data_IF_793138289050
#
_entry.id   IF_793138289050
#
_cell.length_a   1.000
_cell.length_b   1.000
_cell.length_c   1.000
_cell.angle_alpha   90.00
_cell.angle_beta   90.00
_cell.angle_gamma   90.00
#
_symmetry.space_group_name_H-M   'P 1'
#
loop_
_entity.id
_entity.type
_entity.pdbx_description
1 polymer ?
#
# COMPACT_ATOMS: atom_id res chain seq x y z
N UNK A 1 18.81 11.58 -13.37
CA UNK A 1 17.21 11.60 -13.37
C UNK A 1 16.88 11.01 -12.09
N UNK A 2 16.02 11.74 -10.89
CA UNK A 2 15.60 11.58 -10.16
C UNK A 2 14.76 10.14 -9.59
N UNK A 3 14.93 9.12 -8.45
CA UNK A 3 14.27 7.79 -8.46
C UNK A 3 13.04 8.14 -8.25
N UNK A 4 11.72 7.88 -9.39
CA UNK A 4 10.65 8.40 -9.27
C UNK A 4 10.09 7.68 -7.69
N UNK A 5 8.93 8.49 -7.43
CA UNK A 5 8.04 8.02 -6.10
C UNK A 5 6.78 8.09 -6.24
N UNK A 6 6.40 6.54 -5.77
CA UNK A 6 4.73 6.00 -5.55
C UNK A 6 4.17 6.52 -4.37
N UNK A 7 3.05 6.95 -4.19
CA UNK A 7 1.96 6.52 -3.32
C UNK A 7 1.70 5.09 -3.41
N UNK A 8 1.39 4.01 -2.14
CA UNK A 8 0.37 3.32 -2.72
C UNK A 8 -0.59 3.21 -1.58
N UNK A 9 -2.18 2.95 -2.47
CA UNK A 9 -2.51 2.98 -1.49
C UNK A 9 -3.41 1.56 -2.00
N UNK A 10 -3.94 0.77 -0.46
CA UNK A 10 -4.88 -0.34 -0.82
C UNK A 10 -6.18 -0.38 0.11
N UNK A 11 -6.99 -1.30 -0.01
CA UNK A 11 -8.01 -1.59 1.03
C UNK A 11 -7.83 -3.25 1.17
N UNK A 12 -7.79 -3.48 2.49
CA UNK A 12 -7.31 -4.73 3.27
C UNK A 12 -8.28 -5.02 4.41
N UNK A 13 -8.65 -6.29 4.82
CA UNK A 13 -9.80 -6.63 5.71
C UNK A 13 -9.22 -7.07 6.98
N UNK A 14 -9.15 -6.53 8.45
CA UNK A 14 -8.51 -6.48 9.43
C UNK A 14 -7.70 -7.92 9.57
N UNK A 15 -8.38 -9.16 9.55
CA UNK A 15 -7.54 -10.53 9.64
C UNK A 15 -6.07 -10.18 8.92
N UNK A 16 -5.74 -9.54 7.75
CA UNK A 16 -4.55 -9.68 6.76
C UNK A 16 -3.97 -8.51 7.02
N UNK A 17 -4.26 -7.69 7.54
CA UNK A 17 -3.75 -6.30 7.99
C UNK A 17 -2.38 -6.39 8.12
N UNK A 18 -2.13 -7.51 9.12
CA UNK A 18 -0.69 -7.48 9.63
C UNK A 18 -0.19 -8.26 8.23
N UNK A 19 -0.36 -9.27 7.78
CA UNK A 19 0.65 -9.94 6.72
C UNK A 19 1.01 -9.19 5.12
N UNK A 20 -0.10 -8.19 5.28
CA UNK A 20 -0.01 -7.26 3.88
C UNK A 20 0.74 -6.12 4.55
N UNK A 21 0.66 -5.78 5.64
CA UNK A 21 2.13 -4.59 6.14
C UNK A 21 2.98 -5.30 5.97
N UNK A 22 3.56 -6.34 6.73
CA UNK A 22 4.56 -7.37 6.66
C UNK A 22 5.29 -7.43 5.27
N UNK A 23 4.42 -8.07 4.25
CA UNK A 23 4.61 -8.31 3.00
C UNK A 23 5.12 -6.88 2.24
N UNK A 24 4.49 -6.44 2.14
CA UNK A 24 4.48 -4.80 1.43
C UNK A 24 5.61 -4.04 1.72
N UNK A 25 6.21 -4.25 3.65
CA UNK A 25 7.48 -3.36 3.82
C UNK A 25 8.51 -3.91 4.12
N UNK A 26 8.39 -5.10 3.45
CA UNK A 26 9.44 -6.38 3.16
C UNK A 26 9.73 -6.86 1.93
N UNK A 27 9.13 -5.94 1.08
CA UNK A 27 9.01 -5.70 -0.31
C UNK A 27 9.69 -4.57 -0.77
N UNK A 28 9.64 -3.47 0.60
CA UNK A 28 10.73 -2.24 0.68
C UNK A 28 9.85 -1.21 0.66
N UNK A 29 8.60 -1.23 0.28
CA UNK A 29 7.64 0.15 0.93
C UNK A 29 7.98 0.59 1.98
N UNK A 30 7.54 1.97 2.53
CA UNK A 30 7.53 2.85 3.67
C UNK A 30 9.41 3.05 4.39
N UNK A 31 10.16 2.86 3.35
CA UNK A 31 11.21 3.28 2.96
C UNK A 31 11.68 4.51 2.85
N UNK A 32 11.69 6.04 3.39
CA UNK A 32 12.41 6.99 2.53
C UNK A 32 13.90 7.07 3.16
N UNK A 33 14.77 7.31 2.27
CA UNK A 33 16.02 7.86 2.18
C UNK A 33 15.88 9.00 3.62
N UNK A 34 16.59 8.75 4.89
CA UNK A 34 16.73 9.37 6.14
C UNK A 34 15.85 8.90 6.92
N UNK A 35 14.61 8.19 6.74
CA UNK A 35 13.80 7.57 7.77
C UNK A 35 13.28 7.97 8.86
N UNK A 36 12.06 7.99 8.72
CA UNK A 36 11.30 7.95 10.01
C UNK A 36 9.77 7.95 9.76
N UNK A 37 9.04 6.98 9.72
CA UNK A 37 7.46 6.20 9.55
C UNK A 37 7.33 4.88 10.50
N UNK A 38 6.35 4.96 11.31
CA UNK A 38 6.12 4.07 12.00
C UNK A 38 4.59 3.88 12.02
N UNK A 39 4.05 3.04 12.27
CA UNK A 39 2.80 2.46 12.11
C UNK A 39 1.06 2.91 12.75
N UNK A 40 0.11 2.75 11.89
CA UNK A 40 -1.07 2.63 12.79
C UNK A 40 -1.89 0.93 12.80
N UNK A 41 -3.00 1.34 13.00
CA UNK A 41 -3.75 -0.01 13.80
C UNK A 41 -5.37 0.11 13.70
N UNK A 42 -6.30 -0.42 14.23
CA UNK A 42 -7.58 -0.61 14.78
C UNK A 42 -8.84 -0.53 13.70
N UNK A 43 -9.70 -1.29 13.57
CA UNK A 43 -9.94 -2.88 14.26
C UNK A 43 -10.72 -3.65 13.24
N UNK A 44 -12.06 -4.00 12.84
CA UNK A 44 -13.00 -5.10 12.75
C UNK A 44 -13.60 -5.23 11.48
N UNK A 45 -14.26 -6.30 10.44
CA UNK A 45 -13.66 -7.88 10.43
C UNK A 45 -14.03 -8.63 9.03
N UNK A 46 -15.59 -9.14 9.18
CA UNK A 46 -15.71 -10.13 8.03
C UNK A 46 -17.18 -10.28 7.73
N UNK A 47 -17.24 -11.12 6.01
CA UNK A 47 -18.77 -11.16 5.67
C UNK A 47 -18.77 -12.31 4.77
N UNK A 48 -19.68 -12.84 4.05
CA UNK A 48 -19.98 -13.97 3.19
C UNK A 48 -20.61 -13.65 1.46
N UNK A 49 -20.31 -14.87 1.06
CA UNK A 49 -20.44 -14.14 -0.60
C UNK A 49 -22.00 -14.83 -1.02
N UNK A 50 -22.51 -13.58 -2.12
CA UNK A 50 -23.67 -13.98 -2.49
C UNK A 50 -24.46 -12.34 -1.92
N UNK A 51 -24.02 -12.12 -1.01
CA UNK A 51 -25.06 -10.98 -0.19
C UNK A 51 -24.52 -9.69 0.15
N UNK A 52 -25.13 -8.97 -0.17
CA UNK A 52 -24.10 -7.23 -0.35
C UNK A 52 -24.09 -6.83 1.25
N UNK A 53 -22.65 -7.45 1.74
CA UNK A 53 -21.89 -6.86 2.86
C UNK A 53 -21.51 -5.20 3.43
N UNK A 54 -21.94 -4.77 3.46
CA UNK A 54 -21.22 -3.80 4.27
C UNK A 54 -19.60 -4.36 5.05
N UNK A 55 -17.97 -4.09 4.74
CA UNK A 55 -17.33 -4.51 5.75
C UNK A 55 -16.45 -3.24 6.11
N UNK A 56 -15.67 -3.03 7.26
CA UNK A 56 -14.59 -2.01 6.95
C UNK A 56 -13.53 -2.70 7.03
N UNK A 57 -13.18 -1.85 6.10
CA UNK A 57 -12.02 -1.97 5.64
C UNK A 57 -10.99 -0.83 5.77
N UNK A 58 -9.66 -1.28 6.02
CA UNK A 58 -8.10 -0.53 5.64
C UNK A 58 -7.72 0.30 4.93
N UNK A 59 -7.87 1.21 4.70
CA UNK A 59 -7.34 2.11 3.54
C UNK A 59 -5.93 2.51 4.19
N UNK A 60 -5.01 1.34 3.84
CA UNK A 60 -3.57 1.46 4.30
C UNK A 60 -2.51 2.15 3.12
N UNK A 61 -2.33 3.43 3.59
CA UNK A 61 -1.06 4.06 2.60
C UNK A 61 -0.12 3.51 3.33
N UNK A 62 1.10 3.99 1.65
CA UNK A 62 2.62 3.48 1.69
C UNK A 62 3.34 4.39 0.90
N UNK A 63 4.68 4.75 0.85
CA UNK A 63 5.95 4.96 -0.18
C UNK A 63 6.96 3.91 -0.51
N UNK A 64 6.50 3.71 -1.86
CA UNK A 64 7.34 3.06 -2.83
C UNK A 64 8.48 3.61 -3.67
N UNK A 65 9.38 4.04 -3.50
CA UNK A 65 10.95 4.66 -3.74
C UNK A 65 11.11 3.49 -4.85
N UNK A 66 11.15 3.90 -6.06
CA UNK A 66 11.55 3.60 -7.36
C UNK A 66 10.54 2.33 -7.90
N UNK A 67 10.62 2.58 -9.48
CA UNK A 67 9.94 1.43 -9.58
C UNK A 67 9.15 -0.13 -9.65
N UNK A 68 10.96 -0.74 -9.23
CA UNK A 68 11.18 -2.04 -8.93
C UNK A 68 9.84 -2.38 -7.65
N UNK A 69 10.54 -1.72 -6.13
CA UNK A 69 10.04 -1.54 -4.88
C UNK A 69 8.66 -1.40 -5.46
N UNK A 70 7.83 -0.73 -6.22
CA UNK A 70 6.48 -0.70 -6.55
C UNK A 70 5.97 -1.58 -7.01
N UNK A 71 6.42 -2.30 -7.91
CA UNK A 71 6.13 -3.57 -8.32
C UNK A 71 6.00 -4.73 -7.48
N UNK A 72 7.54 -4.79 -6.94
CA UNK A 72 7.24 -5.86 -5.98
C UNK A 72 6.85 -5.89 -4.71
N UNK A 73 6.29 -4.34 -4.09
CA UNK A 73 4.74 -4.34 -3.04
C UNK A 73 3.51 -4.64 -3.65
N UNK A 74 3.52 -4.45 -5.22
CA UNK A 74 2.07 -4.84 -5.41
C UNK A 74 2.21 -6.32 -5.61
N UNK A 75 2.96 -7.04 -6.16
CA UNK A 75 3.44 -8.39 -6.08
C UNK A 75 2.63 -9.21 -4.60
N UNK A 76 3.82 -8.19 -3.46
CA UNK A 76 3.35 -8.98 -2.50
C UNK A 76 2.71 -8.46 -1.96
N UNK A 77 1.58 -7.69 -1.57
CA UNK A 77 0.34 -7.31 -1.63
C UNK A 77 -0.46 -8.70 -2.12
N UNK A 78 -0.14 -8.54 -3.34
CA UNK A 78 -1.27 -9.55 -3.69
C UNK A 78 -1.26 -11.16 -4.16
N UNK A 79 -0.22 -11.28 -3.15
CA UNK A 79 0.10 -12.91 -2.58
C UNK A 79 -0.17 -12.86 -0.61
N UNK A 80 -0.37 -11.43 -0.19
CA UNK A 80 -1.05 -11.65 1.00
C UNK A 80 -2.28 -11.57 1.37
N UNK A 81 -2.82 -11.01 0.50
CA UNK A 81 -4.80 -10.23 0.68
C UNK A 81 -5.66 -11.38 0.30
N UNK A 82 -6.44 -11.16 1.24
CA UNK A 82 -7.37 -12.19 1.59
C UNK A 82 -8.37 -12.66 -0.03
N UNK A 83 -8.25 -11.32 -0.79
CA UNK A 83 -9.38 -11.28 -1.74
C UNK A 83 -8.46 -11.75 -3.40
N UNK A 84 -9.28 -12.66 -4.05
CA UNK A 84 -8.06 -12.75 -5.34
C UNK A 84 -8.29 -11.52 -6.05
N UNK A 85 -9.62 -10.37 -6.20
CA UNK A 85 -9.40 -9.39 -6.55
C UNK A 85 -8.85 -7.96 -5.76
N UNK A 86 -7.61 -7.59 -5.76
CA UNK A 86 -7.14 -6.32 -4.82
C UNK A 86 -7.09 -5.28 -5.52
N UNK A 87 -8.29 -4.58 -4.93
CA UNK A 87 -8.21 -3.11 -5.71
C UNK A 87 -7.15 -2.09 -5.13
N UNK A 88 -5.82 -1.78 -6.24
CA UNK A 88 -4.71 -0.98 -5.67
C UNK A 88 -4.69 0.44 -6.56
N UNK A 89 -4.12 1.44 -5.64
CA UNK A 89 -4.11 2.80 -6.26
C UNK A 89 -2.53 3.09 -6.00
N UNK A 90 -2.14 3.50 -7.60
CA UNK A 90 -0.76 3.77 -7.31
C UNK A 90 -0.59 5.02 -8.70
N UNK A 91 -0.14 6.37 -7.18
CA UNK A 91 0.07 7.60 -7.52
C UNK A 91 1.11 7.94 -7.87
N UNK A 92 1.69 7.91 -8.83
CA UNK A 92 3.12 8.56 -8.64
C UNK A 92 3.39 10.29 -8.15
N UNK A 93 4.54 10.26 -7.47
CA UNK A 93 4.46 11.42 -6.75
C UNK A 93 5.41 12.20 -7.55
N UNK A 94 5.55 13.77 -7.36
CA UNK A 94 6.74 14.43 -7.86
C UNK A 94 7.00 15.16 -6.87
N UNK A 95 8.60 16.01 -7.19
CA UNK A 95 9.05 16.84 -6.02
C UNK A 95 8.10 18.35 -6.21
N UNK A 96 7.98 19.06 -5.29
CA UNK A 96 7.25 20.97 -5.35
C UNK A 96 8.28 21.53 -6.21
N UNK A 97 9.30 21.42 -6.05
CA UNK A 97 10.43 22.22 -6.75
C UNK A 97 10.72 21.41 -8.18
N UNK A 98 10.49 20.58 -8.36
CA UNK A 98 9.89 19.87 -9.49
C UNK A 98 9.20 20.53 -10.79
N UNK A 99 8.17 21.16 -10.19
CA UNK A 99 6.69 21.54 -10.47
C UNK A 99 6.82 23.02 -10.23
N UNK A 100 7.78 23.75 -9.47
CA UNK A 100 8.29 24.94 -9.69
C UNK A 100 9.36 25.34 -10.81
N UNK A 101 9.34 24.62 -11.58
CA UNK A 101 10.54 25.08 -12.94
C UNK A 101 9.80 24.42 -14.39
N UNK A 102 8.77 25.18 -14.50
CA UNK A 102 8.59 25.98 -15.95
C UNK A 102 8.91 26.30 -17.18
#
# INVERSE_FOLDING_TARGET
MSTPQFKLIFRVPPSHLALCKEAVFSAGAGKYPGGRYSECELHPHIGQPGVLVQVEEYQVETLCVGVGVMQDAVKALRKAHPYEQVVVEVIQLVHIEDLARG
#
